data_IF_192751698611
#
_entry.id   IF_192751698611
#
_cell.length_a   1.000
_cell.length_b   1.000
_cell.length_c   1.000
_cell.angle_alpha   90.00
_cell.angle_beta   90.00
_cell.angle_gamma   90.00
#
_symmetry.space_group_name_H-M   'P 1'
#
loop_
_entity.id
_entity.type
_entity.pdbx_description
1 polymer ?
#
# COMPACT_ATOMS: atom_id res chain seq x y z
N UNK A 1 -3.92 -0.62 -23.59
CA UNK A 1 -3.34 -0.43 -22.16
C UNK A 1 -4.54 0.21 -21.36
N UNK A 2 -4.39 -0.11 -20.16
CA UNK A 2 -5.34 -0.36 -19.39
C UNK A 2 -5.19 0.27 -17.79
N UNK A 3 -6.21 1.56 -17.70
CA UNK A 3 -5.57 2.51 -16.30
C UNK A 3 -7.18 2.20 -15.31
N UNK A 4 -6.05 1.31 -13.92
CA UNK A 4 -6.51 1.16 -13.16
C UNK A 4 -6.08 2.39 -11.59
N UNK A 5 -7.20 2.14 -11.05
CA UNK A 5 -7.21 3.27 -10.08
C UNK A 5 -7.56 2.82 -8.98
N UNK A 6 -7.09 3.32 -7.76
CA UNK A 6 -6.83 2.46 -6.47
C UNK A 6 -7.30 3.95 -5.06
N UNK A 7 -8.36 4.04 -4.51
CA UNK A 7 -8.21 5.19 -3.59
C UNK A 7 -8.32 4.40 -2.21
N UNK A 8 -8.09 4.88 -1.25
CA UNK A 8 -7.73 4.61 0.17
C UNK A 8 -7.80 5.83 1.14
N UNK A 9 -8.30 5.88 2.12
CA UNK A 9 -9.02 6.82 3.04
C UNK A 9 -8.16 6.15 4.33
N UNK A 10 -7.14 7.33 5.10
CA UNK A 10 -6.83 7.32 6.52
C UNK A 10 -6.47 8.52 7.05
N UNK A 11 -7.18 8.31 8.38
CA UNK A 11 -6.93 9.30 9.28
C UNK A 11 -5.31 9.46 10.16
N UNK A 12 -4.96 10.57 10.25
CA UNK A 12 -3.62 11.04 10.41
C UNK A 12 -3.65 12.27 11.06
N UNK A 13 -3.49 12.21 12.14
CA UNK A 13 -4.24 13.45 13.44
C UNK A 13 -5.08 14.33 13.36
N UNK A 14 -5.99 13.29 13.35
CA UNK A 14 -7.64 13.24 13.35
C UNK A 14 -8.21 14.19 12.15
N UNK A 15 -7.26 13.64 10.79
CA UNK A 15 -8.03 14.59 9.51
C UNK A 15 -7.98 13.63 8.60
N UNK A 16 -8.43 13.52 7.76
CA UNK A 16 -9.08 12.10 6.85
C UNK A 16 -8.39 12.56 5.64
N UNK A 17 -7.17 11.67 5.06
CA UNK A 17 -6.37 11.69 4.29
C UNK A 17 -7.34 10.95 3.15
N UNK A 18 -7.37 11.37 1.93
CA UNK A 18 -7.53 10.41 0.57
C UNK A 18 -6.17 10.30 0.07
N UNK A 19 -5.95 9.23 -0.25
CA UNK A 19 -4.78 8.34 -1.37
C UNK A 19 -5.44 7.99 -2.65
N UNK A 20 -4.58 8.25 -3.48
CA UNK A 20 -5.45 8.33 -4.68
C UNK A 20 -4.06 7.49 -5.79
N UNK A 21 -3.86 6.51 -6.01
CA UNK A 21 -2.92 5.83 -7.06
C UNK A 21 -3.42 5.50 -8.27
N UNK A 22 -2.67 5.96 -9.43
CA UNK A 22 -3.18 5.97 -10.92
C UNK A 22 -2.24 4.34 -11.22
N UNK A 23 -2.66 3.35 -11.66
CA UNK A 23 -2.04 2.12 -11.80
C UNK A 23 -1.90 2.07 -13.74
N UNK A 24 -1.25 1.57 -14.32
CA UNK A 24 -1.13 1.21 -15.65
C UNK A 24 -0.69 -0.56 -15.64
N UNK A 25 -1.86 -0.95 -15.94
CA UNK A 25 -1.90 -1.99 -16.56
C UNK A 25 -1.14 -2.45 -17.75
N UNK A 26 -0.31 -3.13 -17.87
CA UNK A 26 0.24 -3.92 -19.45
C UNK A 26 -0.21 -5.66 -19.38
N UNK A 27 -1.24 -5.60 -20.54
CA UNK A 27 -1.88 -7.06 -20.29
C UNK A 27 -1.06 -7.76 -21.12
N UNK A 28 -0.17 -7.35 -21.92
CA UNK A 28 0.52 -7.74 -23.25
C UNK A 28 1.84 -8.53 -22.68
N UNK A 29 2.20 -8.07 -21.09
CA UNK A 29 3.41 -8.53 -20.45
C UNK A 29 3.00 -9.46 -19.77
N UNK A 30 2.66 -10.66 -19.45
CA UNK A 30 2.26 -11.09 -18.27
C UNK A 30 3.61 -11.51 -16.93
N UNK A 31 3.64 -10.60 -15.90
CA UNK A 31 4.68 -10.71 -15.34
C UNK A 31 5.60 -9.77 -15.11
N UNK A 32 4.84 -8.36 -15.71
CA UNK A 32 5.52 -7.16 -15.23
C UNK A 32 4.58 -6.71 -14.37
N UNK A 33 5.11 -6.35 -13.36
CA UNK A 33 4.75 -5.62 -12.26
C UNK A 33 3.53 -4.51 -12.47
N UNK A 34 2.68 -4.08 -12.14
CA UNK A 34 1.51 -2.63 -12.30
C UNK A 34 2.40 -1.82 -11.94
N UNK A 35 2.81 -0.74 -13.07
CA UNK A 35 3.45 0.82 -12.87
C UNK A 35 2.38 1.71 -12.52
N UNK A 36 2.77 2.10 -11.43
CA UNK A 36 2.32 3.52 -10.72
C UNK A 36 2.96 4.67 -11.34
N UNK A 37 1.89 4.99 -12.22
CA UNK A 37 1.82 6.30 -12.99
C UNK A 37 1.95 7.43 -12.60
N UNK A 38 0.77 7.30 -11.45
CA UNK A 38 0.15 8.69 -10.41
C UNK A 38 0.12 8.36 -9.26
N UNK A 39 0.32 9.57 -8.11
CA UNK A 39 -0.23 9.23 -6.76
C UNK A 39 -0.29 10.75 -6.52
N UNK A 40 -1.37 10.50 -5.85
CA UNK A 40 -2.08 11.97 -5.01
C UNK A 40 -1.89 11.60 -3.70
N UNK A 41 -2.22 12.18 -2.41
CA UNK A 41 -2.44 12.22 -1.47
C UNK A 41 -2.92 13.78 -0.49
N UNK A 42 -4.26 14.08 -0.32
CA UNK A 42 -4.74 14.83 0.42
C UNK A 42 -5.92 14.69 1.30
N UNK A 43 -6.00 15.75 1.74
CA UNK A 43 -7.21 16.33 2.61
C UNK A 43 -8.62 16.44 1.82
N UNK A 44 -8.81 16.69 0.69
CA UNK A 44 -9.61 17.18 -0.70
C UNK A 44 -9.40 15.73 -1.22
N UNK A 45 -10.88 14.80 -1.39
CA UNK A 45 -11.03 14.32 -2.41
C UNK A 45 -10.21 14.73 -4.05
N UNK A 46 -10.68 15.68 -4.80
CA UNK A 46 -10.27 16.15 -6.27
C UNK A 46 -9.20 16.56 -6.20
N UNK A 47 -8.64 17.46 -5.13
CA UNK A 47 -7.43 17.72 -5.17
C UNK A 47 -6.06 16.63 -5.01
N UNK A 48 -6.54 15.40 -4.06
CA UNK A 48 -5.60 14.24 -4.56
C UNK A 48 -5.73 13.67 -5.98
N UNK A 49 -7.02 13.32 -6.65
CA UNK A 49 -7.42 12.96 -7.86
C UNK A 49 -6.48 13.98 -9.16
N UNK A 50 -6.52 15.06 -8.41
CA UNK A 50 -6.01 16.37 -9.57
C UNK A 50 -4.23 16.04 -9.47
N UNK A 51 -3.52 15.89 -8.05
CA UNK A 51 -2.31 15.16 -8.17
C UNK A 51 -2.06 13.85 -8.57
N UNK A 52 -2.91 12.92 -8.47
CA UNK A 52 -2.74 11.81 -9.01
C UNK A 52 -2.59 12.07 -10.45
N UNK A 53 -3.37 12.63 -11.18
CA UNK A 53 -3.21 12.81 -12.78
C UNK A 53 -4.56 12.09 -13.74
N UNK A 54 -5.56 12.14 -12.62
CA UNK A 54 -7.12 11.75 -13.09
C UNK A 54 -7.69 13.05 -13.43
N UNK A 55 -8.13 13.26 -14.50
CA UNK A 55 -8.99 14.35 -14.57
C UNK A 55 -9.97 14.04 -15.36
N UNK A 56 -9.86 12.87 -15.44
CA UNK A 56 -11.72 12.15 -15.69
C UNK A 56 -12.27 12.22 -15.15
N UNK A 57 -13.86 12.90 -15.45
CA UNK A 57 -14.80 13.10 -14.17
C UNK A 57 -15.98 11.84 -14.04
N UNK A 58 -15.33 11.05 -14.98
CA UNK A 58 -16.51 9.80 -14.71
C UNK A 58 -15.44 8.22 -13.98
N UNK A 59 -14.26 8.76 -13.90
CA UNK A 59 -13.32 7.70 -13.58
C UNK A 59 -13.37 8.50 -11.62
N UNK A 60 -13.12 9.58 -11.72
CA UNK A 60 -13.33 10.07 -10.49
C UNK A 60 -15.05 9.74 -9.48
N UNK A 61 -15.85 10.19 -10.01
CA UNK A 61 -17.54 9.18 -9.85
C UNK A 61 -17.37 8.01 -9.25
N UNK A 62 -16.74 7.14 -10.46
CA UNK A 62 -16.62 5.35 -9.89
C UNK A 62 -15.79 5.35 -8.38
N UNK A 63 -14.24 6.56 -8.47
CA UNK A 63 -13.74 5.74 -7.50
C UNK A 63 -13.97 6.85 -5.89
N UNK A 64 -15.34 7.76 -6.03
CA UNK A 64 -15.81 8.30 -4.74
C UNK A 64 -16.76 7.07 -4.51
N UNK A 65 -17.48 6.22 -5.54
CA UNK A 65 -18.87 5.38 -5.41
C UNK A 65 -17.99 3.66 -4.40
N UNK A 66 -16.42 3.53 -4.85
CA UNK A 66 -15.99 2.71 -4.60
C UNK A 66 -15.77 3.23 -2.98
N UNK A 67 -15.07 4.03 -2.54
CA UNK A 67 -15.25 4.76 -1.44
C UNK A 67 -16.07 4.46 -0.77
N UNK A 68 -17.24 4.84 -0.75
CA UNK A 68 -18.60 4.57 -0.43
C UNK A 68 -19.10 3.51 0.14
N UNK A 69 -18.48 2.29 -0.73
CA UNK A 69 -18.71 0.91 -0.50
C UNK A 69 -18.26 0.40 0.53
N UNK A 70 -16.83 0.98 0.63
CA UNK A 70 -15.63 0.29 1.42
C UNK A 70 -15.47 0.84 3.32
N UNK A 71 -16.47 2.23 3.23
CA UNK A 71 -16.50 3.09 4.49
C UNK A 71 -17.51 1.73 5.44
N UNK A 72 -18.17 0.56 4.95
CA UNK A 72 -17.88 -0.29 6.47
C UNK A 72 -16.93 -0.95 6.76
N UNK A 73 -16.95 -1.25 7.99
CA UNK A 73 -15.99 -0.69 8.97
C UNK A 73 -14.35 -1.39 8.57
N UNK A 74 -13.30 -0.98 8.11
CA UNK A 74 -12.10 -1.34 8.46
C UNK A 74 -11.58 -2.54 9.31
N UNK A 75 -11.40 -3.36 7.53
CA UNK A 75 -10.42 -4.60 8.18
C UNK A 75 -10.26 -5.56 6.71
N UNK A 76 -9.45 -4.78 5.82
CA UNK A 76 -8.87 -5.56 4.73
C UNK A 76 -7.66 -5.05 4.20
N UNK A 77 -6.17 -4.85 4.57
CA UNK A 77 -5.28 -4.78 3.43
C UNK A 77 -5.38 -6.34 3.55
N UNK A 78 -5.77 -6.31 2.22
CA UNK A 78 -5.70 -7.71 0.91
C UNK A 78 -5.04 -7.80 -0.22
N UNK A 79 -3.74 -7.28 -0.56
CA UNK A 79 -3.12 -7.45 -1.70
C UNK A 79 -3.61 -8.87 -2.67
N UNK A 80 -3.55 -8.44 -3.56
CA UNK A 80 -3.85 -9.48 -5.19
C UNK A 80 -4.27 -10.64 -5.26
N UNK A 81 -5.46 -10.16 -6.53
CA UNK A 81 -6.14 -11.61 -6.80
C UNK A 81 -5.25 -13.13 -6.53
N UNK A 82 -6.44 -14.19 -6.45
CA UNK A 82 -6.46 -15.35 -5.80
C UNK A 82 -5.39 -16.51 -6.41
N UNK A 83 -5.19 -17.29 -5.38
CA UNK A 83 -4.79 -18.79 -5.44
C UNK A 83 -4.22 -19.58 -4.55
N UNK A 84 -4.91 -20.38 -3.38
CA UNK A 84 -4.36 -21.17 -2.64
C UNK A 84 -4.05 -20.73 -1.18
N UNK A 85 -4.88 -21.10 -0.46
CA UNK A 85 -4.50 -21.56 1.74
C UNK A 85 -4.36 -22.65 1.37
N UNK A 86 -4.44 -22.78 2.78
CA UNK A 86 -3.79 -22.35 4.29
C UNK A 86 -2.71 -22.56 4.72
N UNK A 87 -1.81 -21.86 5.33
CA UNK A 87 -1.90 -22.40 7.12
C UNK A 87 -0.70 -20.80 7.56
N UNK A 88 -1.56 -20.85 8.77
CA UNK A 88 -0.96 -19.23 9.58
C UNK A 88 0.53 -19.47 10.31
N UNK A 89 0.63 -18.01 9.59
CA UNK A 89 2.19 -18.18 10.01
C UNK A 89 2.07 -16.74 10.96
N UNK A 90 2.42 -17.04 12.73
CA UNK A 90 2.63 -16.30 13.32
C UNK A 90 3.96 -15.44 13.07
N UNK A 91 3.20 -13.80 12.95
CA UNK A 91 4.06 -12.96 12.83
C UNK A 91 5.22 -12.54 14.42
N UNK A 92 6.62 -13.21 14.45
CA UNK A 92 7.53 -12.51 15.98
C UNK A 92 7.92 -11.58 15.04
N UNK A 93 7.70 -10.24 16.22
CA UNK A 93 8.47 -9.29 15.39
C UNK A 93 9.65 -9.34 15.79
N UNK A 94 10.25 -9.43 14.59
CA UNK A 94 11.95 -9.26 14.71
C UNK A 94 12.32 -8.20 15.48
N UNK A 95 13.06 -7.96 16.67
CA UNK A 95 13.43 -6.64 17.26
C UNK A 95 14.91 -7.01 16.56
N UNK A 96 14.67 -5.64 15.58
CA UNK A 96 16.33 -5.31 15.52
C UNK A 96 17.40 -5.19 16.07
N UNK A 97 16.88 -5.09 17.64
CA UNK A 97 17.95 -4.92 18.55
C UNK A 97 18.71 -5.69 19.39
N UNK A 98 17.80 -7.15 19.21
CA UNK A 98 18.43 -8.14 19.17
C UNK A 98 19.94 -9.12 18.79
N UNK A 99 19.64 -8.69 17.31
CA UNK A 99 20.55 -8.92 16.57
C UNK A 99 22.04 -8.20 16.47
N UNK A 100 22.00 -6.92 17.21
CA UNK A 100 23.16 -6.28 17.48
C UNK A 100 24.11 -6.52 18.52
N UNK A 101 23.05 -6.72 19.51
CA UNK A 101 23.49 -7.06 20.93
C UNK A 101 24.74 -8.78 20.75
N UNK A 102 23.97 -9.58 20.08
CA UNK A 102 24.28 -10.58 20.05
C UNK A 102 25.90 -10.81 18.72
N UNK A 103 26.05 -9.64 17.69
CA UNK A 103 27.16 -9.52 17.49
C UNK A 103 28.13 -8.90 17.80
N UNK A 104 28.05 -8.11 19.01
CA UNK A 104 28.84 -7.29 19.73
C UNK A 104 29.54 -8.63 20.65
N UNK A 105 28.43 -9.77 21.17
CA UNK A 105 29.17 -10.34 21.80
C UNK A 105 29.73 -11.50 21.38
N UNK A 106 29.65 -12.01 20.30
CA UNK A 106 30.99 -12.84 19.48
C UNK A 106 31.71 -11.90 19.88
N UNK A 107 31.99 -11.05 18.79
CA UNK A 107 33.45 -10.23 19.02
C UNK A 107 33.75 -9.79 19.57
N UNK A 108 33.62 -9.51 21.08
CA UNK A 108 34.04 -9.30 22.29
C UNK A 108 35.01 -10.63 23.04
N UNK A 109 34.46 -11.58 22.53
CA UNK A 109 35.33 -12.59 22.88
C UNK A 109 36.95 -13.52 22.34
N UNK A 110 36.50 -13.08 20.61
CA UNK A 110 37.18 -13.23 20.02
C UNK A 110 38.81 -12.37 20.24
N UNK A 111 39.40 -11.06 21.23
CA UNK A 111 39.76 -10.38 20.97
C UNK A 111 40.36 -10.68 23.20
N UNK A 112 40.08 -11.40 23.44
CA UNK A 112 40.71 -12.22 24.97
C UNK A 112 41.88 -13.57 24.81
N UNK A 113 41.79 -13.79 23.65
CA UNK A 113 42.95 -15.25 23.54
C UNK A 113 43.98 -14.74 22.63
#
# INVERSE_FOLDING_TARGET
MEHVYTVQTKIIHDKTYYFVKKILALPEFPGLAELVVGYGMHTDFDKACNIAGIKDIASRQKLLFDLEKHVLPAQSLQETKPAVAPKQAVRHPIKITDMINNWLALRGAEMLN
#
